data_IF_736328570539
#
_entry.id   IF_736328570539
#
_cell.length_a   1.000
_cell.length_b   1.000
_cell.length_c   1.000
_cell.angle_alpha   90.00
_cell.angle_beta   90.00
_cell.angle_gamma   90.00
#
_symmetry.space_group_name_H-M   'P 1'
#
loop_
_entity.id
_entity.type
_entity.pdbx_description
1 polymer ?
#
# COMPACT_ATOMS: atom_id res chain seq x y z
N UNK A 1 -23.23 -22.81 33.01
CA UNK A 1 -23.04 -22.32 31.24
C UNK A 1 -21.60 -21.53 31.19
N UNK A 2 -21.16 -22.35 30.02
CA UNK A 2 -20.08 -21.28 29.38
C UNK A 2 -20.66 -20.29 28.89
N UNK A 3 -19.45 -19.00 29.58
CA UNK A 3 -19.52 -17.79 28.67
C UNK A 3 -18.37 -17.61 27.55
N UNK A 4 -18.20 -18.07 27.38
CA UNK A 4 -17.22 -18.52 25.88
C UNK A 4 -17.81 -19.17 24.99
N UNK A 5 -18.17 -18.19 23.64
CA UNK A 5 -19.01 -18.69 22.35
C UNK A 5 -17.71 -18.45 21.07
N UNK A 6 -17.98 -19.28 20.18
CA UNK A 6 -17.28 -19.09 18.98
C UNK A 6 -17.83 -18.00 18.41
N UNK A 7 -17.06 -17.08 17.57
CA UNK A 7 -17.63 -15.99 16.99
C UNK A 7 -18.08 -16.58 15.01
N UNK A 8 -18.97 -15.62 15.25
CA UNK A 8 -19.33 -15.69 13.72
C UNK A 8 -18.16 -15.09 12.89
N UNK A 9 -18.76 -15.96 11.77
CA UNK A 9 -16.95 -15.80 10.58
C UNK A 9 -16.90 -14.54 10.15
N UNK A 10 -18.40 -13.88 9.64
CA UNK A 10 -18.02 -11.96 9.51
C UNK A 10 -17.72 -11.69 10.62
N UNK A 11 -18.16 -11.66 11.79
CA UNK A 11 -17.19 -10.95 12.76
C UNK A 11 -15.92 -10.94 13.09
N UNK A 12 -15.53 -12.31 12.75
CA UNK A 12 -14.78 -12.63 13.20
C UNK A 12 -13.22 -11.67 12.15
N UNK A 13 -13.86 -12.13 11.36
CA UNK A 13 -13.56 -11.21 9.76
C UNK A 13 -13.04 -10.07 10.37
N UNK A 14 -14.14 -9.02 10.58
CA UNK A 14 -14.14 -7.47 10.99
C UNK A 14 -13.06 -7.25 11.87
N UNK A 15 -13.24 -7.80 12.99
CA UNK A 15 -12.39 -7.74 13.76
C UNK A 15 -10.50 -8.11 13.62
N UNK A 16 -10.77 -8.89 12.84
CA UNK A 16 -9.12 -9.11 12.39
C UNK A 16 -8.73 -7.98 11.42
N UNK A 17 -9.78 -7.77 10.32
CA UNK A 17 -9.41 -6.76 9.25
C UNK A 17 -9.16 -5.43 10.40
N UNK A 18 -9.11 -4.79 11.79
CA UNK A 18 -8.68 -3.93 12.53
C UNK A 18 -7.88 -3.88 12.32
N UNK A 19 -6.39 -5.35 12.75
CA UNK A 19 -5.20 -5.25 12.68
C UNK A 19 -4.82 -4.63 11.54
N UNK A 20 -5.04 -5.24 10.38
CA UNK A 20 -4.83 -4.46 9.31
C UNK A 20 -5.36 -3.39 8.13
N UNK A 21 -6.43 -2.84 8.48
CA UNK A 21 -6.97 -2.02 8.29
C UNK A 21 -7.67 -0.66 9.35
N UNK A 22 -6.16 -0.37 10.07
CA UNK A 22 -6.85 0.36 11.16
C UNK A 22 -7.22 2.00 10.70
N UNK A 23 -6.95 2.55 9.37
CA UNK A 23 -7.50 3.58 8.41
C UNK A 23 -7.12 4.06 7.36
N UNK A 24 -7.58 4.55 6.86
CA UNK A 24 -7.57 5.19 4.92
C UNK A 24 -6.21 4.82 4.50
N UNK A 25 -5.08 5.60 5.43
CA UNK A 25 -3.88 4.97 5.21
C UNK A 25 -3.36 4.03 4.34
N UNK A 26 -3.36 3.11 5.87
CA UNK A 26 -3.52 1.35 5.64
C UNK A 26 -3.86 0.72 4.82
N UNK A 27 -4.68 1.31 3.90
CA UNK A 27 -5.43 0.70 3.01
C UNK A 27 -4.80 1.04 1.72
N UNK A 28 -4.05 2.57 1.80
CA UNK A 28 -3.31 2.43 0.76
C UNK A 28 -2.07 1.93 0.70
N UNK A 29 -1.60 2.10 1.45
CA UNK A 29 -0.37 1.20 1.89
C UNK A 29 -0.13 -0.28 1.60
N UNK A 30 -1.25 -1.05 2.10
CA UNK A 30 -1.44 -2.64 1.34
C UNK A 30 -1.32 -2.25 -0.13
N UNK A 31 -2.65 -1.76 -0.75
CA UNK A 31 -2.67 -1.42 -2.14
C UNK A 31 -1.24 -0.83 -3.22
N UNK A 32 -0.93 -0.32 -2.24
CA UNK A 32 0.98 0.40 -2.80
C UNK A 32 1.63 -0.43 -2.69
N UNK A 33 2.13 -1.55 -1.85
CA UNK A 33 2.77 -2.41 -1.77
C UNK A 33 2.53 -4.08 -2.74
N UNK A 34 1.02 -3.98 -2.78
CA UNK A 34 0.82 -4.84 -3.73
C UNK A 34 0.89 -4.75 -5.41
N UNK A 35 0.76 -3.62 -5.77
CA UNK A 35 1.57 -2.77 -6.42
C UNK A 35 2.98 -2.83 -7.55
N UNK A 36 3.78 -2.73 -5.95
CA UNK A 36 5.17 -2.38 -6.12
C UNK A 36 5.44 -4.28 -6.48
N UNK A 37 4.93 -4.89 -5.54
CA UNK A 37 5.58 -6.24 -5.50
C UNK A 37 4.66 -7.01 -6.96
N UNK A 38 3.78 -6.25 -7.81
CA UNK A 38 3.44 -6.79 -8.87
C UNK A 38 4.25 -5.77 -10.47
N UNK A 39 5.35 -5.28 -10.02
CA UNK A 39 6.27 -4.72 -10.84
C UNK A 39 5.57 -3.61 -11.84
N UNK A 40 4.95 -2.94 -11.18
CA UNK A 40 4.47 -1.53 -11.99
C UNK A 40 5.51 -0.83 -12.04
N UNK A 41 5.76 0.02 -13.29
CA UNK A 41 6.18 1.05 -13.26
C UNK A 41 5.18 2.38 -12.77
N UNK A 42 4.36 2.47 -13.15
CA UNK A 42 3.45 3.79 -12.99
C UNK A 42 2.08 3.52 -11.39
N UNK A 43 2.25 4.12 -10.71
CA UNK A 43 1.11 3.51 -10.15
C UNK A 43 0.40 4.89 -10.14
N UNK A 44 -1.08 4.80 -10.02
CA UNK A 44 -1.89 6.40 -9.77
C UNK A 44 -3.15 5.87 -8.48
N UNK A 45 -3.12 6.71 -7.83
CA UNK A 45 -3.76 6.53 -6.36
C UNK A 45 -4.71 7.90 -6.77
N UNK A 46 -6.27 8.06 -6.25
CA UNK A 46 -7.07 8.96 -6.13
C UNK A 46 -7.97 8.40 -5.21
N UNK A 47 -7.90 9.50 -4.12
CA UNK A 47 -9.04 9.64 -2.85
C UNK A 47 -9.46 10.48 -2.71
N UNK A 48 -11.15 10.23 -2.43
CA UNK A 48 -12.09 11.06 -2.08
C UNK A 48 -12.21 11.57 -0.89
N UNK A 49 -12.48 12.32 0.04
CA UNK A 49 -12.61 12.82 1.35
C UNK A 49 -11.94 11.84 2.53
N UNK A 50 -10.41 12.05 1.48
CA UNK A 50 -9.27 11.64 2.66
C UNK A 50 -9.46 9.90 2.90
N UNK A 51 -9.94 9.85 1.58
CA UNK A 51 -9.79 8.32 1.84
C UNK A 51 -11.20 7.44 2.37
N UNK A 52 -12.28 7.98 3.18
CA UNK A 52 -13.27 7.47 3.90
C UNK A 52 -14.17 7.25 2.71
N UNK A 53 -14.30 8.35 1.65
CA UNK A 53 -15.51 7.89 0.60
C UNK A 53 -14.99 6.65 -0.41
N UNK A 54 -13.98 7.22 -0.79
CA UNK A 54 -13.18 5.81 -1.90
C UNK A 54 -11.69 6.57 -2.23
N UNK A 55 -11.32 5.23 -1.83
CA UNK A 55 -9.75 4.63 -2.53
C UNK A 55 -9.67 3.99 -3.88
N UNK A 56 -8.84 4.74 -4.84
CA UNK A 56 -8.86 3.95 -6.03
C UNK A 56 -7.32 3.96 -6.37
N UNK A 57 -6.86 2.58 -6.70
CA UNK A 57 -5.41 2.44 -6.78
C UNK A 57 -5.48 1.66 -8.33
N UNK A 58 -4.55 2.17 -9.27
CA UNK A 58 -4.49 1.50 -10.81
C UNK A 58 -3.33 1.00 -10.55
N UNK A 59 -2.35 0.43 -11.14
CA UNK A 59 -1.28 -0.37 -11.22
C UNK A 59 -1.15 -0.59 -12.45
N UNK A 60 -0.08 -0.71 -13.61
CA UNK A 60 0.20 -1.56 -14.60
C UNK A 60 1.36 -2.15 -14.85
N UNK A 61 1.14 -3.29 -13.51
CA UNK A 61 2.09 -4.36 -12.99
C UNK A 61 1.50 -5.50 -13.71
N UNK A 62 1.91 -7.04 -13.34
CA UNK A 62 1.40 -7.91 -14.01
C UNK A 62 -0.09 -8.57 -13.86
N UNK A 63 -0.55 -7.50 -13.64
CA UNK A 63 -2.45 -8.50 -12.88
C UNK A 63 -2.55 -9.63 -12.03
N UNK A 64 -3.73 -10.07 -12.11
CA UNK A 64 -3.96 -11.43 -11.40
C UNK A 64 -4.67 -12.31 -12.87
N UNK A 65 -3.67 -13.55 -12.51
CA UNK A 65 -3.99 -14.34 -13.08
C UNK A 65 -6.03 -14.94 -12.84
N UNK A 66 -6.31 -15.27 -14.04
CA UNK A 66 -8.17 -15.85 -14.10
C UNK A 66 -7.99 -17.23 -12.90
N UNK A 67 -7.51 -17.73 -12.97
CA UNK A 67 -7.17 -19.15 -12.17
C UNK A 67 -6.66 -18.75 -10.47
N UNK A 68 -6.28 -17.41 -10.05
CA UNK A 68 -6.09 -17.19 -8.96
C UNK A 68 -7.93 -16.25 -8.55
N UNK A 69 -8.30 -15.91 -8.92
CA UNK A 69 -9.29 -14.57 -8.93
C UNK A 69 -10.03 -14.69 -7.78
N UNK A 70 -10.59 -16.34 -7.85
CA UNK A 70 -11.67 -16.82 -6.62
C UNK A 70 -10.69 -17.01 -5.56
N UNK A 71 -9.62 -17.07 -5.24
CA UNK A 71 -8.98 -16.64 -3.74
C UNK A 71 -8.39 -15.20 -3.45
N UNK A 72 -8.74 -14.27 -4.54
CA UNK A 72 -7.90 -12.70 -4.33
C UNK A 72 -8.35 -12.33 -2.70
N UNK A 73 -10.06 -13.13 -2.48
CA UNK A 73 -10.75 -12.02 -1.09
C UNK A 73 -10.52 -13.16 0.33
N UNK A 74 -9.35 -14.42 -0.27
CA UNK A 74 -9.39 -15.23 0.66
C UNK A 74 -8.32 -15.26 1.92
N UNK A 75 -8.53 -15.12 2.89
CA UNK A 75 -8.07 -14.74 4.10
C UNK A 75 -6.34 -16.29 3.61
N UNK A 76 -5.51 -15.78 4.07
CA UNK A 76 -4.52 -16.95 3.56
C UNK A 76 -3.97 -17.09 2.58
N UNK A 77 -4.75 -16.31 1.91
CA UNK A 77 -4.25 -17.18 0.11
C UNK A 77 -3.01 -16.37 -0.28
N UNK A 78 -1.79 -16.43 -0.77
CA UNK A 78 -0.89 -15.67 -1.11
C UNK A 78 0.10 -16.16 -1.89
N UNK A 79 0.40 -15.62 -3.09
CA UNK A 79 1.56 -16.08 -4.21
C UNK A 79 2.90 -15.92 -3.74
N UNK A 80 2.82 -15.19 -2.64
CA UNK A 80 4.52 -14.85 -2.28
C UNK A 80 5.05 -15.48 -1.47
N UNK A 81 4.21 -16.65 -0.55
CA UNK A 81 4.88 -17.46 0.16
C UNK A 81 4.67 -18.79 -0.02
N UNK A 82 5.23 -20.07 -0.35
CA UNK A 82 4.73 -21.56 -0.62
C UNK A 82 5.31 -22.38 0.53
N UNK A 83 6.82 -22.14 1.13
CA UNK A 83 7.27 -23.14 2.21
C UNK A 83 7.22 -22.09 3.80
N UNK A 84 7.49 -22.56 4.65
CA UNK A 84 7.60 -22.55 6.15
C UNK A 84 9.33 -21.90 5.91
N UNK A 85 10.12 -22.27 4.73
CA UNK A 85 11.39 -21.83 5.07
C UNK A 85 11.37 -20.38 4.13
N UNK A 86 10.47 -19.30 3.19
CA UNK A 86 10.14 -18.77 2.42
C UNK A 86 9.60 -17.63 3.86
N UNK A 87 9.70 -17.28 4.78
CA UNK A 87 9.73 -16.96 6.25
C UNK A 87 10.67 -16.11 6.39
N UNK A 88 11.56 -16.96 5.90
CA UNK A 88 13.14 -16.71 6.58
C UNK A 88 13.71 -15.68 5.27
N UNK A 89 13.41 -15.60 4.13
CA UNK A 89 13.80 -14.96 2.87
C UNK A 89 12.30 -14.21 2.16
N UNK A 90 11.82 -13.58 2.91
CA UNK A 90 10.90 -12.80 2.21
C UNK A 90 11.52 -11.55 1.28
N UNK A 91 11.01 -11.47 0.46
CA UNK A 91 11.18 -10.89 -0.51
C UNK A 91 10.31 -9.35 -1.15
N UNK A 92 8.89 -9.42 -0.63
CA UNK A 92 7.99 -9.04 -1.35
C UNK A 92 7.72 -8.05 0.02
N UNK A 93 6.97 -7.20 -0.68
CA UNK A 93 6.80 -5.70 0.64
C UNK A 93 5.49 -6.16 1.69
N UNK A 94 4.52 -7.04 0.59
CA UNK A 94 3.18 -7.94 1.80
C UNK A 94 3.73 -9.18 1.82
N UNK A 95 3.26 -10.46 2.15
CA UNK A 95 3.73 -11.05 2.13
C UNK A 95 1.98 -12.56 3.42
N UNK A 96 1.37 -11.67 3.86
CA UNK A 96 -0.17 -12.26 4.72
C UNK A 96 -0.99 -12.92 3.92
N UNK A 97 -1.16 -12.67 2.94
CA UNK A 97 -2.36 -12.63 1.53
C UNK A 97 -3.74 -12.61 2.72
N UNK A 98 -3.81 -11.15 3.66
CA UNK A 98 -4.65 -10.78 4.12
C UNK A 98 -5.07 -9.37 4.10
N UNK A 99 -4.89 -8.43 3.18
CA UNK A 99 -5.10 -7.39 2.57
C UNK A 99 -5.87 -7.08 2.44
N UNK A 100 -6.49 -7.36 1.06
CA UNK A 100 -7.99 -7.19 0.05
C UNK A 100 -8.78 -8.29 1.04
N UNK A 101 -8.94 -9.27 1.63
CA UNK A 101 -9.88 -9.64 2.07
C UNK A 101 -9.93 -9.17 3.53
N UNK A 102 -9.10 -8.08 4.53
CA UNK A 102 -9.41 -7.55 5.51
C UNK A 102 -10.11 -6.18 4.95
N UNK A 103 -9.47 -5.29 3.85
CA UNK A 103 -10.47 -4.62 3.31
C UNK A 103 -11.54 -5.11 3.03
N UNK A 104 -12.13 -5.69 2.45
CA UNK A 104 -13.32 -6.26 1.60
C UNK A 104 -14.70 -6.50 2.96
N UNK A 105 -13.69 -6.49 3.94
CA UNK A 105 -14.65 -6.90 4.99
C UNK A 105 -15.39 -5.55 5.99
N UNK A 106 -14.51 -4.71 5.82
CA UNK A 106 -14.76 -3.53 5.94
C UNK A 106 -15.21 -2.28 5.40
N UNK A 107 -15.22 -2.78 3.86
CA UNK A 107 -15.36 -1.54 2.80
C UNK A 107 -16.05 -2.30 1.52
N UNK A 108 -16.39 -1.76 0.17
CA UNK A 108 -16.82 -2.19 -0.73
C UNK A 108 -15.96 -2.48 -1.81
N UNK A 109 -15.71 -3.00 -2.02
CA UNK A 109 -14.12 -3.29 -3.35
C UNK A 109 -15.04 -3.95 -4.77
N UNK A 110 -14.00 -3.38 -5.38
CA UNK A 110 -14.40 -3.20 -7.26
C UNK A 110 -13.02 -3.43 -7.17
N UNK A 111 -12.25 -4.53 -8.07
CA UNK A 111 -11.00 -4.77 -8.50
C UNK A 111 -11.00 -5.57 -9.80
N UNK A 112 -10.80 -4.42 -10.97
CA UNK A 112 -10.53 -4.91 -12.09
C UNK A 112 -9.06 -5.31 -12.66
N UNK A 113 -8.82 -6.57 -13.34
CA UNK A 113 -7.33 -7.14 -13.57
C UNK A 113 -7.12 -7.80 -14.78
N UNK A 114 -6.02 -7.44 -15.32
CA UNK A 114 -5.40 -7.98 -16.54
C UNK A 114 -4.23 -8.49 -16.91
N UNK A 115 -4.06 -9.46 -17.09
CA UNK A 115 -2.46 -10.16 -17.43
C UNK A 115 -2.01 -9.98 -18.64
N UNK A 116 -3.12 -9.81 -20.10
CA UNK A 116 -2.79 -10.20 -21.38
C UNK A 116 -3.09 -8.18 -21.87
N UNK A 117 -3.60 -7.90 -21.45
CA UNK A 117 -4.29 -6.51 -21.46
C UNK A 117 -5.29 -6.51 -22.50
N UNK A 118 -6.10 -7.79 -22.63
CA UNK A 118 -6.80 -8.33 -23.91
C UNK A 118 -8.33 -9.18 -22.76
N UNK A 119 -8.10 -9.97 -22.18
CA UNK A 119 -8.86 -10.56 -21.26
C UNK A 119 -8.92 -10.36 -20.00
N UNK A 120 -9.60 -9.00 -19.55
CA UNK A 120 -9.97 -8.35 -18.40
C UNK A 120 -10.77 -9.47 -17.13
N UNK A 121 -10.96 -9.05 -16.38
CA UNK A 121 -11.84 -10.10 -15.40
C UNK A 121 -12.66 -8.10 -14.10
N UNK A 122 -13.65 -8.16 -13.81
CA UNK A 122 -13.88 -7.42 -12.37
C UNK A 122 -14.87 -8.48 -11.60
N UNK A 123 -14.11 -7.80 -10.45
CA UNK A 123 -14.56 -8.67 -9.23
C UNK A 123 -15.41 -7.52 -8.45
N UNK A 124 -16.70 -7.47 -7.46
CA UNK A 124 -17.14 -7.27 -6.51
C UNK A 124 -17.36 -7.64 -5.37
N UNK A 125 -16.86 -7.36 -4.00
CA UNK A 125 -16.54 -7.84 -3.13
C UNK A 125 -17.04 -6.72 -2.33
N UNK A 126 -17.67 -7.49 -1.19
CA UNK A 126 -18.48 -6.90 0.34
C UNK A 126 -18.42 -7.47 1.45
N UNK A 127 -18.34 -7.07 2.96
CA UNK A 127 -18.45 -8.07 3.65
C UNK A 127 -17.39 -9.43 3.45
N UNK A 128 -16.65 -9.30 3.21
CA UNK A 128 -15.16 -10.33 2.89
C UNK A 128 -15.89 -11.39 2.22
N UNK A 129 -16.82 -11.23 1.11
CA UNK A 129 -17.35 -12.29 0.51
C UNK A 129 -16.68 -11.51 -0.75
N UNK A 130 -16.85 -12.81 -2.47
CA UNK A 130 -17.25 -12.02 -3.52
C UNK A 130 -18.44 -12.39 -3.88
N UNK A 131 -19.11 -11.20 -4.31
CA UNK A 131 -20.81 -11.13 -4.67
C UNK A 131 -20.56 -11.20 -6.24
N UNK A 132 -20.02 -10.82 -6.85
CA UNK A 132 -20.07 -10.92 -8.39
C UNK A 132 -18.69 -10.74 -8.93
N UNK A 133 -18.28 -11.82 -9.95
CA UNK A 133 -17.50 -11.30 -10.90
C UNK A 133 -17.90 -11.92 -11.99
N UNK A 134 -16.96 -11.33 -13.47
CA UNK A 134 -17.43 -11.05 -14.98
C UNK A 134 -16.32 -10.73 -15.57
N UNK A 135 -16.42 -10.51 -16.69
CA UNK A 135 -15.50 -10.55 -17.48
C UNK A 135 -15.55 -8.75 -17.76
N UNK A 136 -14.58 -8.40 -17.91
CA UNK A 136 -14.17 -6.60 -18.16
C UNK A 136 -13.14 -6.52 -18.96
N UNK A 137 -13.52 -5.17 -19.81
CA UNK A 137 -12.18 -4.44 -20.36
C UNK A 137 -11.26 -4.16 -19.20
N UNK A 138 -9.93 -4.37 -19.43
CA UNK A 138 -9.07 -3.88 -18.18
C UNK A 138 -7.75 -3.75 -19.29
N UNK A 139 -6.55 -3.45 -19.19
CA UNK A 139 -5.18 -2.62 -19.35
C UNK A 139 -4.88 -3.58 -18.53
N UNK A 140 -3.78 -4.48 -19.27
CA UNK A 140 -2.39 -5.00 -18.01
C UNK A 140 -2.42 -3.94 -16.98
N UNK A 141 -2.19 -4.69 -15.78
CA UNK A 141 -2.75 -4.39 -14.22
C UNK A 141 -3.01 -4.61 -13.89
N UNK A 142 -3.59 -3.74 -12.54
CA UNK A 142 -4.75 -3.79 -11.68
C UNK A 142 -5.66 -2.19 -11.35
N UNK A 143 -6.73 -2.46 -11.06
CA UNK A 143 -7.40 -1.33 -11.06
C UNK A 143 -8.64 -1.53 -9.70
N UNK A 144 -8.17 -1.16 -8.36
CA UNK A 144 -8.80 -1.55 -7.06
C UNK A 144 -9.91 -0.34 -6.36
N UNK A 145 -10.74 -0.22 -6.62
CA UNK A 145 -11.42 0.75 -5.92
C UNK A 145 -12.34 0.24 -4.74
N UNK A 146 -11.92 1.10 -3.77
CA UNK A 146 -12.34 0.90 -2.24
C UNK A 146 -13.19 2.03 -2.06
N UNK A 147 -14.34 1.72 -1.53
CA UNK A 147 -15.76 2.47 -1.52
C UNK A 147 -16.37 2.38 0.14
N UNK A 148 -16.60 3.42 0.60
CA UNK A 148 -17.65 3.27 2.29
C UNK A 148 -16.59 2.56 3.28
N UNK A 149 -15.54 3.36 3.33
CA UNK A 149 -14.75 2.37 4.17
C UNK A 149 -15.40 2.47 5.56
N UNK A 150 -15.05 1.34 6.45
CA UNK A 150 -15.89 1.10 7.55
C UNK A 150 -17.49 1.38 7.60
N UNK A 151 -18.08 1.55 6.41
CA UNK A 151 -19.48 1.45 6.54
C UNK A 151 -20.39 0.43 7.41
N UNK A 152 -20.02 -0.84 7.52
CA UNK A 152 -20.33 -1.85 8.54
C UNK A 152 -19.60 -1.93 10.15
N UNK A 153 -18.66 -0.41 10.37
CA UNK A 153 -18.44 -0.97 11.36
C UNK A 153 -18.15 1.03 11.97
N UNK A 154 -19.62 1.08 12.47
CA UNK A 154 -19.08 2.86 12.77
C UNK A 154 -18.67 3.16 14.09
N UNK A 155 -18.75 2.19 15.03
CA UNK A 155 -17.55 2.32 15.84
C UNK A 155 -15.65 2.89 15.32
N UNK A 156 -15.58 2.22 14.74
CA UNK A 156 -14.49 2.45 14.18
C UNK A 156 -14.73 4.44 13.23
N UNK A 157 -15.00 4.00 12.40
CA UNK A 157 -15.49 5.69 11.92
C UNK A 157 -15.77 6.40 12.66
N UNK A 158 -15.67 6.27 14.35
CA UNK A 158 -15.51 7.96 15.25
C UNK A 158 -14.24 7.54 15.27
N UNK A 159 -13.43 6.79 15.28
CA UNK A 159 -11.98 6.97 15.50
C UNK A 159 -11.11 7.43 14.47
N UNK A 160 -11.23 7.92 13.08
CA UNK A 160 -11.04 8.51 12.22
C UNK A 160 -10.66 10.00 12.65
N UNK A 161 -10.06 10.39 12.58
CA UNK A 161 -9.28 11.54 12.90
C UNK A 161 -9.48 12.61 12.06
N UNK A 162 -9.60 13.75 11.81
CA UNK A 162 -9.96 14.72 10.86
C UNK A 162 -9.57 14.52 9.65
N UNK A 163 -10.39 14.92 8.47
CA UNK A 163 -9.84 14.56 7.18
C UNK A 163 -8.63 15.21 6.45
N UNK A 164 -8.08 16.46 7.22
CA UNK A 164 -6.49 16.88 7.08
C UNK A 164 -5.47 15.70 7.88
N UNK A 165 -5.81 15.31 8.86
CA UNK A 165 -4.78 14.45 9.20
C UNK A 165 -4.94 12.98 8.93
N UNK A 166 -6.05 12.49 7.94
CA UNK A 166 -5.74 11.28 7.29
C UNK A 166 -5.05 11.38 5.97
N UNK A 167 -5.32 12.55 5.42
CA UNK A 167 -4.64 12.99 3.68
C UNK A 167 -3.72 12.98 3.88
N UNK A 168 -2.82 13.79 5.10
CA UNK A 168 -1.46 13.97 5.76
C UNK A 168 -0.71 12.43 5.74
N UNK A 169 -1.34 11.88 6.83
CA UNK A 169 -0.94 10.00 6.53
C UNK A 169 -0.89 9.30 4.97
N UNK A 170 -1.93 9.75 4.38
CA UNK A 170 -1.75 9.08 2.67
C UNK A 170 -0.85 9.85 2.28
N UNK A 171 -0.43 11.01 2.70
CA UNK A 171 0.80 12.07 1.86
C UNK A 171 1.98 11.18 2.00
N UNK A 172 2.31 11.11 3.29
CA UNK A 172 3.44 10.78 3.76
C UNK A 172 3.77 9.16 3.54
N UNK A 173 2.80 8.54 2.96
CA UNK A 173 2.98 6.71 3.19
C UNK A 173 3.36 7.19 1.50
N UNK A 174 2.70 7.95 0.45
CA UNK A 174 2.64 7.98 -1.02
C UNK A 174 4.35 8.94 -1.14
N UNK A 175 4.66 9.69 -0.34
CA UNK A 175 5.99 9.95 -0.54
C UNK A 175 7.13 9.41 0.01
N UNK A 176 7.15 8.49 0.62
CA UNK A 176 7.50 7.30 1.48
C UNK A 176 8.19 6.52 0.33
N UNK A 177 7.00 5.91 -0.32
CA UNK A 177 7.47 4.88 -1.19
C UNK A 177 7.70 5.52 -2.24
N UNK A 178 7.87 6.39 -2.98
CA UNK A 178 7.81 7.43 -4.18
C UNK A 178 9.53 7.18 -3.69
N UNK A 179 9.78 7.89 -2.62
CA UNK A 179 11.46 7.97 -1.90
C UNK A 179 12.47 6.42 -2.57
N UNK A 180 11.40 5.56 -2.00
CA UNK A 180 12.14 4.28 -1.82
C UNK A 180 11.83 3.66 -3.45
N UNK A 181 11.78 3.76 -4.26
CA UNK A 181 11.32 3.52 -5.83
C UNK A 181 11.00 4.82 -6.82
N UNK A 182 12.24 5.32 -6.50
CA UNK A 182 12.34 6.34 -7.50
C UNK A 182 12.17 5.97 -9.13
N UNK A 183 12.14 4.95 -9.96
CA UNK A 183 11.71 4.64 -10.73
C UNK A 183 10.50 3.99 -11.51
N UNK A 184 9.88 4.53 -10.44
CA UNK A 184 8.05 4.09 -10.56
C UNK A 184 7.31 5.64 -10.27
N UNK A 185 6.92 5.61 -11.29
CA UNK A 185 6.05 6.81 -11.64
C UNK A 185 4.47 6.83 -10.26
N UNK A 186 4.39 7.76 -9.35
CA UNK A 186 3.23 7.86 -8.60
C UNK A 186 2.64 8.94 -8.99
N UNK A 187 1.52 9.06 -8.68
CA UNK A 187 0.37 10.29 -8.80
C UNK A 187 -0.46 9.96 -7.73
N UNK A 188 -0.84 10.72 -6.99
CA UNK A 188 -1.52 10.91 -6.11
C UNK A 188 -2.52 12.32 -6.46
N UNK A 189 -3.86 12.04 -6.14
CA UNK A 189 -5.13 12.89 -6.20
C UNK A 189 -5.50 13.00 -5.28
N UNK A 190 -6.36 14.31 -4.67
CA UNK A 190 -7.24 14.00 -3.86
C UNK A 190 -8.50 14.83 -4.31
N UNK A 191 -9.43 14.27 -3.87
CA UNK A 191 -10.89 15.36 -4.54
C UNK A 191 -10.30 16.30 -5.73
N UNK A 192 -9.90 15.93 -6.67
CA UNK A 192 -9.29 15.75 -8.34
C UNK A 192 -8.15 17.06 -8.14
N UNK A 193 -7.67 17.17 -7.15
CA UNK A 193 -6.47 17.90 -6.81
C UNK A 193 -5.13 16.80 -7.08
N UNK A 194 -4.30 17.37 -7.94
CA UNK A 194 -2.99 16.42 -7.89
C UNK A 194 -2.13 16.71 -6.58
N UNK A 195 -1.77 16.04 -5.77
CA UNK A 195 -1.02 16.51 -4.44
C UNK A 195 0.70 15.90 -4.59
N UNK A 196 0.85 14.76 -5.14
CA UNK A 196 2.07 14.43 -5.85
C UNK A 196 2.19 13.92 -7.32
N UNK A 197 3.11 13.99 -7.86
CA UNK A 197 3.34 13.66 -9.13
C UNK A 197 4.98 13.27 -9.82
N UNK A 198 5.44 12.10 -9.41
CA UNK A 198 6.90 11.40 -9.45
C UNK A 198 6.91 11.32 -11.38
N UNK A 199 7.93 11.07 -11.70
CA UNK A 199 8.25 11.10 -13.10
C UNK A 199 8.77 9.36 -13.55
N UNK A 200 9.40 8.69 -12.02
CA UNK A 200 9.50 7.57 -12.12
C UNK A 200 11.08 7.44 -13.34
N UNK A 201 11.74 8.36 -13.21
CA UNK A 201 13.03 8.64 -13.84
C UNK A 201 14.75 7.56 -13.16
N UNK A 202 14.01 7.20 -12.22
CA UNK A 202 15.11 6.04 -11.58
C UNK A 202 16.03 7.19 -10.54
N UNK A 203 15.60 8.31 -10.27
CA UNK A 203 16.84 9.24 -9.80
C UNK A 203 16.12 10.02 -8.45
N UNK A 204 16.31 9.74 -7.32
CA UNK A 204 15.48 9.97 -5.67
C UNK A 204 15.91 11.66 -5.53
N UNK A 205 16.85 12.23 -6.27
CA UNK A 205 16.66 13.55 -6.14
C UNK A 205 15.68 13.87 -6.82
N UNK A 206 15.37 13.62 -8.25
CA UNK A 206 14.18 14.37 -8.36
C UNK A 206 12.65 14.52 -7.62
N UNK A 207 12.09 12.91 -7.23
CA UNK A 207 11.52 12.61 -6.50
C UNK A 207 11.49 13.58 -5.37
N UNK A 208 12.81 13.52 -4.36
CA UNK A 208 13.29 14.76 -3.48
C UNK A 208 12.79 16.29 -3.89
N UNK A 209 12.78 16.57 -4.97
CA UNK A 209 12.54 17.71 -5.32
C UNK A 209 10.83 18.19 -5.39
N UNK A 210 10.19 17.13 -5.97
CA UNK A 210 9.17 17.16 -6.16
C UNK A 210 8.28 17.00 -4.77
N UNK A 211 8.90 16.10 -3.83
CA UNK A 211 8.14 16.25 -2.15
C UNK A 211 8.54 17.54 -1.56
N UNK A 212 10.35 18.12 -1.29
CA UNK A 212 10.49 18.72 -0.31
C UNK A 212 10.46 20.49 -1.30
N UNK A 213 10.59 20.04 -2.37
CA UNK A 213 10.70 21.42 -3.23
C UNK A 213 12.21 21.79 -3.80
N UNK A 214 12.47 22.14 -4.90
CA UNK A 214 13.90 22.35 -6.11
C UNK A 214 15.03 23.08 -4.48
N UNK A 215 14.35 23.65 -4.33
CA UNK A 215 15.44 25.05 -3.03
C UNK A 215 15.91 23.51 -2.02
N UNK A 216 14.75 22.71 -1.34
CA UNK A 216 15.63 21.81 -0.20
C UNK A 216 16.46 20.49 -1.03
N UNK A 217 16.16 19.89 -2.39
CA UNK A 217 16.69 19.46 -3.31
C UNK A 217 18.03 19.40 -3.50
N UNK A 218 18.53 20.80 -3.92
CA UNK A 218 19.52 21.41 -4.36
C UNK A 218 20.71 21.26 -2.59
N UNK A 219 20.42 21.23 -1.86
CA UNK A 219 20.95 21.23 -0.84
C UNK A 219 21.43 20.07 -0.04
N UNK A 220 20.44 18.99 -1.03
CA UNK A 220 20.55 17.76 0.04
C UNK A 220 21.98 17.11 -0.39
N UNK A 221 22.62 16.31 0.25
CA UNK A 221 23.94 15.72 0.70
C UNK A 221 23.64 13.89 0.64
N UNK A 222 23.70 13.64 -0.63
CA UNK A 222 23.87 12.30 -0.60
C UNK A 222 25.29 11.29 0.72
N UNK A 223 24.68 10.62 1.67
CA UNK A 223 25.01 9.92 2.65
C UNK A 223 25.14 8.40 1.77
N UNK A 224 26.29 7.49 2.05
CA UNK A 224 26.64 5.97 2.11
C UNK A 224 27.07 5.51 3.47
N UNK A 225 26.55 4.76 3.59
CA UNK A 225 27.45 3.64 5.04
C UNK A 225 27.30 2.46 5.14
N UNK A 226 28.35 1.47 5.16
CA UNK A 226 28.60 0.17 5.09
C UNK A 226 28.92 -0.90 6.06
N UNK A 227 28.40 -1.39 6.89
CA UNK A 227 28.50 -2.27 7.50
C UNK A 227 28.63 -3.80 7.16
N UNK A 228 29.43 -4.93 7.85
CA UNK A 228 28.83 -6.22 7.95
C UNK A 228 28.08 -6.97 7.75
N UNK A 229 26.80 -5.91 7.89
CA UNK A 229 25.02 -6.64 8.22
C UNK A 229 24.27 -5.32 7.51
N UNK A 230 24.88 -4.18 7.49
CA UNK A 230 23.67 -3.28 6.50
C UNK A 230 24.35 -2.21 5.89
N UNK A 231 23.67 -1.55 4.95
CA UNK A 231 23.95 -0.79 3.98
C UNK A 231 22.82 0.40 4.33
N UNK A 232 23.46 1.15 4.06
CA UNK A 232 22.81 2.76 4.51
C UNK A 232 22.84 3.14 3.21
N UNK A 233 21.91 3.51 2.95
CA UNK A 233 22.17 4.91 1.85
C UNK A 233 21.00 6.00 2.02
N UNK A 234 21.07 7.33 1.41
CA UNK A 234 20.12 8.47 1.38
C UNK A 234 20.61 9.83 1.54
N UNK A 235 19.81 10.57 2.09
CA UNK A 235 19.87 12.34 2.07
C UNK A 235 19.82 13.28 2.70
N UNK A 236 20.99 14.15 3.52
CA UNK A 236 20.86 14.70 4.75
C UNK A 236 20.45 15.75 3.90
N UNK A 237 20.12 17.07 4.38
CA UNK A 237 19.90 18.61 4.13
C UNK A 237 20.69 19.01 5.01
N UNK A 238 21.21 20.23 4.69
CA UNK A 238 21.87 20.99 5.45
C UNK A 238 21.34 21.66 6.37
N UNK A 239 22.08 22.51 7.61
CA UNK A 239 21.27 22.63 8.87
C UNK A 239 20.48 24.13 8.57
N UNK A 240 20.24 24.72 7.66
CA UNK A 240 19.35 25.90 7.05
C UNK A 240 17.99 25.35 6.89
N UNK A 241 18.22 24.07 6.32
CA UNK A 241 16.84 23.64 6.25
C UNK A 241 16.18 22.44 7.05
N UNK A 242 16.71 22.64 8.73
CA UNK A 242 16.66 22.02 9.75
C UNK A 242 14.93 22.27 10.58
N UNK A 243 14.16 20.86 10.38
CA UNK A 243 13.05 21.51 11.09
C UNK A 243 12.57 20.88 12.33
N UNK A 244 11.96 21.78 13.43
CA UNK A 244 11.92 21.71 14.95
C UNK A 244 10.85 20.33 15.02
N UNK A 245 10.39 19.41 13.81
CA UNK A 245 9.44 18.44 13.53
C UNK A 245 10.31 17.68 13.01
N UNK A 246 10.31 15.56 13.54
CA UNK A 246 10.69 14.68 13.22
C UNK A 246 9.97 13.86 12.38
N UNK A 247 8.49 14.58 12.00
CA UNK A 247 8.04 14.12 10.52
C UNK A 247 8.85 14.02 9.42
N UNK A 248 9.91 15.19 9.71
CA UNK A 248 10.98 15.37 8.23
C UNK A 248 11.98 14.39 8.09
N UNK A 249 12.30 13.49 9.59
CA UNK A 249 13.32 11.96 9.19
C UNK A 249 12.47 11.25 8.76
N UNK A 250 12.54 10.61 7.71
CA UNK A 250 12.27 9.89 7.00
C UNK A 250 13.29 8.29 6.98
N UNK A 251 12.63 6.90 6.81
CA UNK A 251 14.06 6.24 7.35
C UNK A 251 12.92 5.05 6.18
N UNK A 252 13.39 4.48 5.58
CA UNK A 252 12.56 3.24 4.59
C UNK A 252 13.41 2.16 4.88
N UNK A 253 13.42 0.95 5.85
CA UNK A 253 13.31 -0.05 6.13
C UNK A 253 13.14 -0.81 5.12
N UNK A 254 13.60 -1.25 3.54
CA UNK A 254 13.85 -2.27 3.34
C UNK A 254 14.61 -3.89 4.23
N UNK A 255 13.93 -4.55 4.07
CA UNK A 255 14.49 -5.73 4.68
C UNK A 255 14.34 -6.32 3.47
N UNK A 256 15.54 -5.71 2.38
CA UNK A 256 16.10 -7.33 1.82
C UNK A 256 17.28 -8.00 2.39
N UNK A 257 16.38 -8.51 3.36
CA UNK A 257 17.18 -9.84 4.35
C UNK A 257 17.98 -10.44 3.21
N UNK A 258 19.57 -9.59 3.10
CA UNK A 258 20.69 -10.74 2.61
C UNK A 258 20.96 -11.47 3.88
N UNK A 259 20.71 -12.99 3.28
CA UNK A 259 21.01 -14.28 4.32
C UNK A 259 21.26 -14.40 5.60
N UNK A 260 21.71 -13.15 6.25
CA UNK A 260 22.29 -13.43 7.58
C UNK A 260 21.89 -12.02 8.47
N UNK A 261 20.17 -12.05 8.64
CA UNK A 261 19.92 -11.50 9.37
C UNK A 261 19.20 -12.22 10.70
N UNK A 262 20.33 -12.78 11.44
CA UNK A 262 19.95 -13.01 13.17
C UNK A 262 19.64 -11.67 13.84
N UNK A 263 17.76 -12.32 13.85
CA UNK A 263 17.32 -11.07 14.22
C UNK A 263 17.59 -10.46 15.92
N UNK A 264 17.79 -9.08 15.56
CA UNK A 264 18.19 -8.61 16.48
C UNK A 264 16.90 -6.96 16.46
N UNK A 265 15.63 -7.27 16.75
CA UNK A 265 14.92 -6.30 17.02
C UNK A 265 15.61 -5.48 18.15
N UNK A 266 15.86 -4.12 17.90
CA UNK A 266 16.12 -2.96 18.31
C UNK A 266 14.76 -1.87 18.56
#
# INVERSE_FOLDING_TARGET
MGKIKELQTSLANKIAAGEVVERPGSVVKELLENALDAKASEINIEVKQSGIESIRVVDNGTGIEEDDLHLVFHRHATSKLNEDSDLFHIRTLGFRGEALASISSVAKVTLRTCTDGQNGHEIYAEDGAIINQKPAKAKQGTDILVESLFYNTPARLKYVKSLYTELGKITDIVNRMAMSHPDVRFTLVSDGKTLIKTNGSGRTNEVMAEIYGMKVAKDLVHITGDTSDYHLEGFVAKPEHSRSNRHYISTVSYTHLRAHETGRNL
#
